data_IF_187258484089
#
_entry.id   IF_187258484089
#
_cell.length_a   1.000
_cell.length_b   1.000
_cell.length_c   1.000
_cell.angle_alpha   90.00
_cell.angle_beta   90.00
_cell.angle_gamma   90.00
#
_symmetry.space_group_name_H-M   'P 1'
#
loop_
_entity.id
_entity.type
_entity.pdbx_description
1 polymer ?
#
# COMPACT_ATOMS: atom_id res chain seq x y z
N UNK A 1 15.36 -0.11 8.66
CA UNK A 1 14.09 0.67 9.13
C UNK A 1 13.90 1.77 8.82
N UNK A 2 14.78 2.57 8.49
CA UNK A 2 14.84 4.47 7.88
C UNK A 2 14.20 4.15 6.30
N UNK A 3 14.86 3.47 5.55
CA UNK A 3 14.65 3.05 4.01
C UNK A 3 12.96 2.46 3.99
N UNK A 4 12.39 2.03 4.59
CA UNK A 4 11.75 1.18 4.69
C UNK A 4 10.03 2.41 5.22
N UNK A 5 10.57 3.38 5.51
CA UNK A 5 9.83 4.40 6.37
C UNK A 5 9.66 5.42 5.51
N UNK A 6 10.66 5.57 4.81
CA UNK A 6 10.93 6.06 3.42
C UNK A 6 10.17 6.03 2.15
N UNK A 7 10.01 4.71 1.63
CA UNK A 7 9.22 4.55 1.11
C UNK A 7 7.66 4.30 1.41
N UNK A 8 7.48 3.88 2.82
CA UNK A 8 5.96 3.78 3.06
C UNK A 8 5.89 5.18 2.89
N UNK A 9 6.29 6.50 2.96
CA UNK A 9 6.00 7.76 2.62
C UNK A 9 5.37 8.24 1.30
N UNK A 10 6.89 7.38 0.63
CA UNK A 10 6.19 7.72 -0.90
C UNK A 10 5.49 7.45 -1.70
N UNK A 11 4.98 6.24 -1.12
CA UNK A 11 3.79 5.08 -1.20
C UNK A 11 2.50 5.67 -0.95
N UNK A 12 2.45 6.26 0.20
CA UNK A 12 1.44 7.27 1.04
C UNK A 12 0.93 8.24 -0.19
N UNK A 13 2.15 8.98 -0.33
CA UNK A 13 1.54 10.32 -0.95
C UNK A 13 1.30 9.69 -2.56
N UNK A 14 1.51 8.71 -2.96
CA UNK A 14 0.63 8.46 -4.55
C UNK A 14 -0.75 7.84 -3.95
N UNK A 15 -1.13 7.87 -2.87
CA UNK A 15 -2.56 6.93 -2.19
C UNK A 15 -2.92 8.54 -2.30
N UNK A 16 -2.61 9.36 -1.47
CA UNK A 16 -3.16 10.91 -1.46
C UNK A 16 -3.66 11.57 -2.97
N UNK A 17 -2.46 11.21 -3.68
CA UNK A 17 -2.63 11.81 -5.20
C UNK A 17 -3.80 11.79 -5.89
N UNK A 18 -3.78 9.84 -6.16
CA UNK A 18 -5.04 8.90 -6.38
C UNK A 18 -5.96 9.65 -6.08
N UNK A 19 -6.32 9.59 -4.97
CA UNK A 19 -7.85 10.17 -4.08
C UNK A 19 -7.99 11.32 -4.72
N UNK A 20 -7.09 12.05 -4.90
CA UNK A 20 -7.20 13.57 -4.87
C UNK A 20 -7.88 14.03 -6.72
N UNK A 21 -7.05 13.32 -7.95
CA UNK A 21 -7.13 12.79 -8.52
C UNK A 21 -9.09 12.46 -9.15
N UNK A 22 -8.98 11.68 -8.55
CA UNK A 22 -10.58 10.49 -8.06
C UNK A 22 -11.51 11.98 -8.13
N UNK A 23 -11.48 12.38 -6.58
CA UNK A 23 -12.20 13.84 -6.32
C UNK A 23 -12.19 14.48 -7.14
N UNK A 24 -11.52 15.22 -7.91
CA UNK A 24 -11.26 16.20 -9.40
C UNK A 24 -12.17 15.68 -10.32
N UNK A 25 -12.32 14.36 -10.46
CA UNK A 25 -12.70 14.17 -11.91
C UNK A 25 -14.45 13.72 -11.65
N UNK A 26 -13.95 13.33 -10.37
CA UNK A 26 -15.56 13.08 -10.01
C UNK A 26 -16.47 14.42 -10.03
N UNK A 27 -15.87 15.48 -9.12
CA UNK A 27 -16.74 16.77 -9.75
C UNK A 27 -16.79 17.19 -10.81
N UNK A 28 -16.29 16.87 -11.73
CA UNK A 28 -15.87 17.46 -13.34
C UNK A 28 -17.11 16.99 -13.62
N UNK A 29 -17.12 15.64 -13.66
CA UNK A 29 -18.27 14.28 -14.42
C UNK A 29 -19.79 15.22 -13.63
N UNK A 30 -19.91 15.32 -12.25
CA UNK A 30 -21.18 16.23 -11.65
C UNK A 30 -21.22 17.48 -12.13
N UNK A 31 -20.79 17.90 -12.61
CA UNK A 31 -20.91 19.41 -13.27
C UNK A 31 -20.95 19.56 -14.36
N UNK A 32 -20.65 19.00 -15.40
CA UNK A 32 -21.04 18.63 -16.81
C UNK A 32 -22.55 17.80 -16.80
N UNK A 33 -22.29 16.59 -15.69
CA UNK A 33 -23.91 16.07 -15.54
C UNK A 33 -24.93 17.02 -15.12
N UNK A 34 -24.76 17.84 -14.61
CA UNK A 34 -26.03 18.88 -13.86
C UNK A 34 -26.00 20.26 -15.34
N UNK A 35 -25.73 20.15 -16.20
CA UNK A 35 -25.94 21.00 -17.37
C UNK A 35 -27.13 20.37 -18.39
N UNK A 36 -27.82 21.70 -19.00
CA UNK A 36 -28.93 21.14 -19.60
C UNK A 36 -28.55 20.20 -20.97
N UNK A 37 -29.26 19.14 -21.31
CA UNK A 37 -28.68 18.24 -21.84
C UNK A 37 -28.15 18.27 -23.48
N UNK A 38 -28.78 19.16 -24.11
CA UNK A 38 -28.09 19.85 -25.35
C UNK A 38 -26.62 20.86 -25.19
N UNK A 39 -26.41 20.56 -24.20
CA UNK A 39 -25.04 21.36 -23.54
C UNK A 39 -24.59 20.14 -22.92
N UNK A 40 -24.56 19.12 -22.96
CA UNK A 40 -23.74 18.18 -22.20
C UNK A 40 -22.70 16.93 -23.30
N UNK A 41 -21.50 17.33 -23.25
CA UNK A 41 -20.24 17.32 -23.48
C UNK A 41 -19.90 15.21 -23.27
N UNK A 42 -20.84 14.67 -24.43
CA UNK A 42 -20.80 12.94 -24.11
C UNK A 42 -19.43 12.19 -24.45
N UNK A 43 -18.24 12.68 -24.94
CA UNK A 43 -16.93 13.07 -24.85
C UNK A 43 -16.22 12.84 -23.51
N UNK A 44 -16.55 14.39 -23.35
CA UNK A 44 -15.86 14.94 -21.98
C UNK A 44 -16.36 13.80 -20.59
N UNK A 45 -17.78 13.96 -20.39
CA UNK A 45 -18.49 12.67 -19.32
C UNK A 45 -18.05 11.52 -19.37
N UNK A 46 -17.15 10.38 -20.51
CA UNK A 46 -16.55 9.77 -20.53
C UNK A 46 -15.50 9.47 -20.20
N UNK A 47 -14.51 10.41 -20.64
CA UNK A 47 -13.20 10.86 -20.41
C UNK A 47 -12.90 10.84 -18.57
N UNK A 48 -13.69 11.38 -18.20
CA UNK A 48 -13.78 11.79 -16.76
C UNK A 48 -14.19 10.33 -16.11
N UNK A 49 -15.13 9.93 -16.60
CA UNK A 49 -15.89 8.33 -16.35
C UNK A 49 -14.20 7.43 -15.76
N UNK A 50 -13.55 7.68 -17.41
CA UNK A 50 -12.29 6.70 -17.97
C UNK A 50 -11.09 7.00 -16.88
N UNK A 51 -11.18 8.69 -16.43
CA UNK A 51 -9.89 8.79 -15.80
C UNK A 51 -10.62 8.36 -14.08
N UNK A 52 -11.99 8.40 -13.41
CA UNK A 52 -12.10 8.45 -12.25
C UNK A 52 -11.90 6.53 -11.94
N UNK A 53 -12.29 5.71 -12.88
CA UNK A 53 -12.16 4.30 -13.17
C UNK A 53 -10.91 4.03 -12.80
N UNK A 54 -9.38 4.49 -13.80
CA UNK A 54 -8.08 4.49 -13.95
C UNK A 54 -7.30 4.61 -12.59
N UNK A 55 -7.79 6.03 -11.78
CA UNK A 55 -7.79 6.52 -10.18
C UNK A 55 -7.81 5.44 -9.37
N UNK A 56 -8.89 4.98 -9.79
CA UNK A 56 -9.47 3.69 -8.55
C UNK A 56 -8.57 2.18 -8.59
N UNK A 57 -8.07 2.22 -9.64
CA UNK A 57 -7.16 0.80 -9.85
C UNK A 57 -6.15 1.43 -9.45
N UNK A 58 -5.42 2.30 -9.41
CA UNK A 58 -3.88 3.05 -8.98
C UNK A 58 -4.33 3.36 -7.32
N UNK A 59 -5.53 3.63 -6.83
CA UNK A 59 -5.47 3.48 -5.56
C UNK A 59 -5.50 2.26 -4.95
N UNK A 60 -5.97 1.15 -5.26
CA UNK A 60 -6.23 -0.47 -5.07
C UNK A 60 -4.57 -0.57 -5.13
N UNK A 61 -4.24 -0.62 -6.19
CA UNK A 61 -2.97 -0.97 -5.78
C UNK A 61 -1.88 -0.66 -5.39
N UNK A 62 -2.02 0.17 -4.82
CA UNK A 62 -0.82 1.80 -3.66
C UNK A 62 -1.30 1.02 -2.46
N UNK A 63 -2.75 0.73 -2.17
CA UNK A 63 -3.14 0.41 -0.48
C UNK A 63 -2.88 -1.02 -0.52
N UNK A 64 -2.85 -2.26 -1.74
CA UNK A 64 -1.43 -3.05 -1.77
C UNK A 64 -0.51 -3.37 -1.02
N UNK A 65 0.25 -2.37 -1.87
CA UNK A 65 1.24 -2.09 -1.30
C UNK A 65 2.18 -1.48 0.01
N UNK A 66 1.48 -0.61 0.42
CA UNK A 66 0.87 -0.22 1.67
C UNK A 66 0.74 -1.18 2.95
N UNK A 67 0.15 -2.00 2.76
CA UNK A 67 -0.49 -3.14 3.44
C UNK A 67 0.80 -4.25 3.59
N UNK A 68 1.90 -4.46 2.21
CA UNK A 68 3.04 -4.98 2.28
C UNK A 68 4.05 -4.50 3.45
N UNK A 69 4.21 -3.50 3.04
CA UNK A 69 4.94 -2.28 3.51
C UNK A 69 5.05 -2.29 5.30
N UNK A 70 3.59 -2.37 5.51
CA UNK A 70 3.47 -2.12 7.10
C UNK A 70 3.38 -3.72 7.55
N UNK A 71 3.03 -4.45 6.99
CA UNK A 71 3.73 -5.72 7.50
C UNK A 71 4.96 -5.98 7.75
N UNK A 72 6.08 -5.38 6.50
CA UNK A 72 7.39 -6.13 6.34
C UNK A 72 7.96 -4.91 7.94
N UNK A 73 7.51 -3.89 8.07
CA UNK A 73 7.83 -2.98 9.43
C UNK A 73 7.25 -3.31 11.00
N UNK A 74 6.50 -4.28 10.79
CA UNK A 74 5.87 -5.19 12.28
C UNK A 74 6.52 -6.35 12.03
N UNK A 75 6.96 -6.84 11.11
CA UNK A 75 8.62 -8.20 11.17
C UNK A 75 9.52 -7.91 11.33
N UNK A 76 9.89 -6.83 11.45
CA UNK A 76 10.82 -5.86 11.45
C UNK A 76 11.28 -5.67 13.13
N UNK A 77 10.06 -5.10 13.08
CA UNK A 77 10.28 -4.12 14.82
C UNK A 77 9.63 -5.55 15.54
N UNK A 78 9.58 -6.67 15.35
CA UNK A 78 9.71 -8.45 15.75
C UNK A 78 10.86 -8.34 16.15
N UNK A 79 11.47 -9.09 15.28
CA UNK A 79 12.61 -8.93 14.65
C UNK A 79 13.96 -8.81 15.74
N UNK A 80 13.72 -7.10 16.00
CA UNK A 80 14.64 -6.50 16.89
C UNK A 80 13.95 -6.32 17.93
N UNK A 81 13.05 -6.92 18.53
CA UNK A 81 12.63 -7.10 19.85
C UNK A 81 13.46 -8.11 20.74
N UNK A 82 13.69 -7.77 22.09
CA UNK A 82 14.15 -8.66 23.08
C UNK A 82 13.63 -9.99 23.47
N UNK A 83 12.26 -10.21 23.58
CA UNK A 83 11.62 -11.44 23.05
C UNK A 83 12.33 -12.56 22.29
N UNK A 84 12.12 -11.41 20.86
CA UNK A 84 12.81 -12.50 19.24
C UNK A 84 13.91 -12.64 19.65
N UNK A 85 15.02 -11.59 20.19
CA UNK A 85 16.47 -12.15 20.50
C UNK A 85 16.47 -13.27 21.56
N UNK A 86 15.91 -13.07 22.64
CA UNK A 86 16.00 -14.33 23.33
C UNK A 86 15.58 -16.02 23.53
N UNK A 87 14.35 -15.65 22.39
CA UNK A 87 13.99 -17.36 21.66
C UNK A 87 15.25 -17.74 20.55
N UNK A 88 16.08 -16.67 19.92
CA UNK A 88 16.67 -17.26 18.70
C UNK A 88 18.01 -17.85 20.01
N UNK A 89 18.36 -17.02 21.37
CA UNK A 89 19.38 -17.59 22.53
C UNK A 89 18.83 -18.92 22.32
N UNK A 90 17.59 -19.19 22.98
CA UNK A 90 16.97 -20.84 23.15
C UNK A 90 17.23 -21.69 22.64
N UNK A 91 16.79 -21.00 21.15
CA UNK A 91 16.72 -21.96 20.06
C UNK A 91 18.31 -22.35 19.55
N UNK A 92 19.36 -21.38 19.50
CA UNK A 92 20.35 -22.06 19.32
C UNK A 92 21.17 -23.13 20.47
N UNK A 93 20.89 -22.63 21.55
CA UNK A 93 21.48 -23.51 22.56
C UNK A 93 20.58 -25.19 22.38
N UNK A 94 19.66 -24.66 22.08
CA UNK A 94 18.85 -26.67 21.80
C UNK A 94 19.16 -27.36 20.54
N UNK A 95 20.06 -26.51 19.04
CA UNK A 95 20.44 -27.00 18.68
C UNK A 95 21.91 -27.63 19.17
N UNK A 96 22.56 -27.15 20.03
CA UNK A 96 23.95 -27.49 20.47
C UNK A 96 23.68 -28.81 21.32
N UNK A 97 22.57 -28.60 21.40
CA UNK A 97 22.73 -29.82 22.56
C UNK A 97 22.01 -31.52 21.53
N UNK A 98 22.03 -31.10 21.03
CA UNK A 98 21.48 -32.26 19.66
C UNK A 98 23.16 -32.50 19.59
N UNK A 99 23.21 -34.34 19.00
CA UNK A 99 24.90 -34.76 18.54
C UNK A 99 24.98 -34.66 17.53
N UNK A 100 26.48 -34.13 17.49
CA UNK A 100 26.81 -33.40 15.81
C UNK A 100 26.40 -34.77 15.30
N UNK A 101 26.81 -36.10 15.07
CA UNK A 101 26.06 -37.20 14.64
C UNK A 101 24.49 -37.09 14.10
N UNK A 102 24.12 -36.51 14.59
CA UNK A 102 22.47 -36.22 14.09
C UNK A 102 21.89 -34.83 13.54
N UNK A 103 22.99 -34.24 13.22
CA UNK A 103 22.62 -32.76 12.33
C UNK A 103 23.06 -32.76 10.70
N UNK A 104 22.18 -32.70 10.39
CA UNK A 104 22.10 -33.27 8.79
C UNK A 104 22.09 -31.74 7.73
#
# INVERSE_FOLDING_TARGET
>A
MESLKKVKKMVQNQLDLAELEISKNSKLYEELRSKERDLIDDMHMREYLGEIVAWQRVKYAVENILGGINAEIEIKEYEESEDYKIFQLISEELERDIPIDVQI
#
